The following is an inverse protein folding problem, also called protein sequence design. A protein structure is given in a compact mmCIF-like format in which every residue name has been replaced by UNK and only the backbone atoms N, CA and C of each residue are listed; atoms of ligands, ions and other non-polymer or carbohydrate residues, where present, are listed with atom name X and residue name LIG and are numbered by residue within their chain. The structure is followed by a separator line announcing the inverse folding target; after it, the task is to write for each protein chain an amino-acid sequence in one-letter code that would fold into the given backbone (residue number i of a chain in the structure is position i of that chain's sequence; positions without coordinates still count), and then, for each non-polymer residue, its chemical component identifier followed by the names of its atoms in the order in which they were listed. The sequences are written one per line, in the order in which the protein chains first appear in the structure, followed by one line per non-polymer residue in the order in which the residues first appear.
data_IF_188203484687
#
_entry.id   IF_188203484687
#
_cell.length_a   1.000
_cell.length_b   1.000
_cell.length_c   1.000
_cell.angle_alpha   90.00
_cell.angle_beta   90.00
_cell.angle_gamma   90.00
#
_symmetry.space_group_name_H-M   'P 1'
#
loop_
_entity.id
_entity.type
_entity.pdbx_description
1 polymer ?
#
# COMPACT_ATOMS: atom_id res chain seq x y z
N UNK A 1 -45.95 20.78 38.84
CA UNK A 1 -44.94 20.42 39.23
C UNK A 1 -44.31 19.14 39.29
N UNK A 2 -44.49 17.96 39.48
CA UNK A 2 -44.26 16.56 39.60
C UNK A 2 -44.56 16.28 37.84
N UNK A 3 -45.15 16.88 36.89
CA UNK A 3 -45.22 16.06 35.42
C UNK A 3 -44.11 16.75 34.65
N UNK A 4 -43.43 18.38 35.30
CA UNK A 4 -42.97 18.83 34.56
C UNK A 4 -41.16 18.22 34.57
N UNK A 5 -40.93 17.93 35.52
CA UNK A 5 -39.84 17.39 36.14
C UNK A 5 -39.45 16.18 35.71
N UNK A 6 -40.93 14.80 35.64
CA UNK A 6 -40.81 14.03 34.79
C UNK A 6 -40.64 13.85 33.15
N UNK A 7 -41.07 15.14 32.25
CA UNK A 7 -40.81 15.58 31.08
C UNK A 7 -39.74 15.85 30.88
N UNK A 8 -39.37 16.83 31.64
CA UNK A 8 -37.16 17.23 31.86
C UNK A 8 -36.46 16.33 31.80
N UNK A 9 -36.61 14.71 32.70
CA UNK A 9 -36.01 14.05 32.46
C UNK A 9 -36.07 12.79 31.78
N UNK A 10 -37.39 13.02 30.99
CA UNK A 10 -37.55 12.29 29.48
C UNK A 10 -36.88 12.83 28.64
N UNK A 11 -36.80 13.73 28.50
CA UNK A 11 -35.90 14.81 27.37
C UNK A 11 -34.20 14.64 27.41
N UNK A 12 -34.01 14.38 28.93
CA UNK A 12 -32.73 14.64 29.19
C UNK A 12 -31.56 13.30 28.86
N UNK A 13 -32.64 12.23 28.93
CA UNK A 13 -32.12 10.60 28.78
C UNK A 13 -32.50 10.63 27.24
N UNK A 14 -33.50 11.02 26.19
CA UNK A 14 -33.71 10.95 25.03
C UNK A 14 -32.21 12.02 24.34
N UNK A 15 -31.91 12.86 24.94
CA UNK A 15 -31.09 13.79 24.50
C UNK A 15 -29.55 12.93 24.60
N UNK A 16 -29.47 12.03 25.83
CA UNK A 16 -27.79 11.37 26.26
C UNK A 16 -28.34 10.06 25.36
N UNK A 17 -29.32 9.19 24.83
CA UNK A 17 -29.18 8.37 24.07
C UNK A 17 -29.00 8.69 22.75
N UNK A 18 -29.28 9.75 22.15
CA UNK A 18 -28.80 9.84 20.48
C UNK A 18 -27.11 10.32 20.42
N UNK A 19 -26.75 10.94 21.76
CA UNK A 19 -25.54 10.78 21.78
C UNK A 19 -24.48 9.64 21.09
N UNK A 20 -25.36 8.39 22.10
CA UNK A 20 -24.67 7.27 22.46
C UNK A 20 -24.34 6.24 20.93
N UNK A 21 -25.59 7.07 19.69
CA UNK A 21 -25.51 6.34 18.36
C UNK A 21 -23.95 6.64 17.56
N UNK A 22 -23.30 8.13 18.70
CA UNK A 22 -22.28 8.84 17.18
C UNK A 22 -21.09 7.84 17.43
N UNK A 23 -21.01 6.71 18.01
CA UNK A 23 -19.58 5.62 17.90
C UNK A 23 -19.52 5.27 16.40
N UNK A 24 -18.98 6.13 15.59
CA UNK A 24 -18.89 5.32 14.21
C UNK A 24 -17.69 4.61 14.05
N UNK A 25 -17.69 3.31 14.49
CA UNK A 25 -15.93 2.91 14.41
C UNK A 25 -14.63 2.27 13.21
N UNK A 26 -15.64 3.40 12.61
CA UNK A 26 -14.71 3.49 10.67
C UNK A 26 -13.23 3.95 11.19
N UNK A 27 -12.80 4.61 12.04
CA UNK A 27 -11.52 5.09 12.12
C UNK A 27 -10.64 3.95 12.67
N UNK A 28 -10.21 3.10 12.42
CA UNK A 28 -9.21 2.17 13.05
C UNK A 28 -7.51 2.48 11.86
N UNK A 29 -6.97 3.47 12.25
CA UNK A 29 -5.96 3.76 11.95
C UNK A 29 -5.99 5.37 10.99
N UNK A 30 -6.39 6.29 10.61
CA UNK A 30 -6.42 7.52 10.78
C UNK A 30 -7.04 8.12 11.14
N UNK A 31 -6.80 9.79 11.08
CA UNK A 31 -7.44 10.74 11.94
C UNK A 31 -8.02 11.89 10.47
N UNK A 32 -7.81 11.48 9.04
CA UNK A 32 -7.94 12.15 8.06
C UNK A 32 -9.56 12.02 7.65
N UNK A 33 -9.74 12.55 7.15
CA UNK A 33 -11.38 12.71 6.36
C UNK A 33 -11.46 12.25 5.05
N UNK A 34 -10.22 11.79 4.58
CA UNK A 34 -9.91 10.92 3.44
C UNK A 34 -9.08 10.01 3.85
N UNK A 35 -9.01 9.20 2.61
CA UNK A 35 -8.15 7.67 2.63
C UNK A 35 -7.83 7.64 1.35
N UNK A 36 -6.80 6.53 1.26
CA UNK A 36 -6.17 6.38 -0.20
C UNK A 36 -6.58 4.49 -0.14
N UNK A 37 -7.16 4.50 -1.83
CA UNK A 37 -7.25 3.55 -2.16
C UNK A 37 -6.39 2.96 -3.35
N UNK A 38 -5.66 1.79 -3.13
CA UNK A 38 -5.01 1.33 -4.59
C UNK A 38 -5.83 0.66 -5.27
N UNK A 39 -5.62 1.16 -6.76
CA UNK A 39 -7.02 0.36 -7.72
C UNK A 39 -6.26 -0.36 -8.43
N UNK A 40 -5.22 -0.70 -8.56
CA UNK A 40 -4.46 -1.85 -9.41
C UNK A 40 -2.83 -1.93 -8.86
N UNK A 41 -1.68 -2.78 -9.06
CA UNK A 41 -0.41 -3.00 -8.75
C UNK A 41 -0.18 -3.87 -9.85
N UNK A 42 0.45 -3.41 -11.08
CA UNK A 42 0.76 -4.02 -12.15
C UNK A 42 2.13 -4.28 -12.46
N UNK A 43 3.08 -5.74 -12.44
CA UNK A 43 4.16 -5.37 -12.83
C UNK A 43 4.63 -6.00 -13.92
N UNK A 44 6.05 -6.85 -14.36
CA UNK A 44 6.07 -7.28 -15.64
C UNK A 44 6.28 -8.44 -15.66
N UNK A 45 6.14 -9.35 -16.73
CA UNK A 45 6.08 -10.73 -16.85
C UNK A 45 7.56 -11.07 -17.20
N UNK A 46 8.30 -12.43 -17.56
CA UNK A 46 9.67 -12.12 -18.04
C UNK A 46 9.80 -11.94 -19.70
N UNK A 47 8.68 -11.57 -20.23
CA UNK A 47 8.77 -11.18 -21.49
C UNK A 47 8.11 -9.44 -22.19
N UNK A 48 8.48 -8.57 -20.56
CA UNK A 48 7.98 -7.13 -20.62
C UNK A 48 6.80 -6.95 -20.35
N UNK A 49 5.56 -7.79 -20.81
CA UNK A 49 4.23 -7.43 -20.77
C UNK A 49 3.60 -7.22 -19.31
N UNK A 50 2.17 -6.82 -19.44
CA UNK A 50 1.88 -6.57 -18.22
C UNK A 50 1.35 -7.23 -17.17
N UNK A 51 1.03 -7.60 -15.86
CA UNK A 51 1.12 -9.16 -15.47
C UNK A 51 1.15 -8.75 -13.50
N UNK A 52 0.43 -9.31 -13.09
CA UNK A 52 -0.34 -9.63 -11.91
C UNK A 52 0.87 -9.96 -10.35
N UNK A 53 1.85 -10.83 -11.47
CA UNK A 53 2.93 -11.37 -11.05
C UNK A 53 4.72 -10.96 -11.41
N UNK A 54 5.22 -10.28 -10.57
CA UNK A 54 6.40 -9.65 -10.66
C UNK A 54 7.79 -10.98 -11.07
N UNK A 55 8.32 -10.94 -12.19
CA UNK A 55 9.07 -12.23 -12.46
C UNK A 55 10.53 -10.82 -12.72
N UNK A 56 11.16 -11.45 -11.88
CA UNK A 56 12.49 -10.65 -11.18
C UNK A 56 13.92 -11.30 -11.24
N UNK A 57 14.16 -10.94 -12.37
CA UNK A 57 15.49 -11.85 -12.95
C UNK A 57 16.42 -11.47 -12.31
N UNK A 58 17.00 -12.19 -11.56
CA UNK A 58 17.79 -12.15 -10.21
C UNK A 58 19.30 -11.28 -11.64
N UNK A 59 19.61 -11.60 -12.68
CA UNK A 59 21.26 -10.99 -13.23
C UNK A 59 20.49 -11.15 -14.80
N UNK A 60 20.18 -10.17 -15.80
CA UNK A 60 20.60 -10.31 -16.86
C UNK A 60 21.80 -9.65 -17.60
N UNK A 61 22.48 -10.83 -18.44
CA UNK A 61 23.46 -10.39 -19.33
C UNK A 61 24.76 -9.97 -18.41
N UNK A 62 24.31 -10.72 -17.20
CA UNK A 62 25.81 -10.67 -15.83
C UNK A 62 25.35 -9.10 -15.32
N UNK A 63 24.56 -8.75 -15.18
CA UNK A 63 23.70 -7.12 -14.24
C UNK A 63 23.13 -7.39 -13.74
N UNK A 64 22.67 -7.05 -12.11
CA UNK A 64 21.66 -7.31 -11.60
C UNK A 64 20.72 -5.66 -12.08
N UNK A 65 19.64 -5.79 -11.80
CA UNK A 65 18.76 -4.79 -12.25
C UNK A 65 17.91 -4.51 -11.02
N UNK A 66 17.06 -3.18 -11.21
CA UNK A 66 16.10 -3.23 -10.16
C UNK A 66 14.38 -3.16 -10.87
N UNK A 67 13.76 -4.19 -9.75
CA UNK A 67 12.37 -4.14 -10.78
C UNK A 67 11.38 -3.44 -9.90
N UNK A 68 10.40 -2.17 -10.90
CA UNK A 68 9.25 -1.38 -10.69
C UNK A 68 8.21 -2.39 -10.99
N UNK A 69 7.14 -1.91 -10.58
CA UNK A 69 5.64 -1.99 -10.83
C UNK A 69 5.04 -0.66 -10.86
N UNK A 70 3.58 -0.16 -11.97
CA UNK A 70 2.80 0.57 -11.94
C UNK A 70 1.94 0.46 -10.84
N UNK A 71 2.03 1.28 -9.45
CA UNK A 71 0.69 1.18 -8.77
C UNK A 71 0.18 2.70 -9.40
N UNK A 72 -1.67 2.31 -9.14
CA UNK A 72 -3.10 3.09 -9.35
C UNK A 72 -3.13 3.62 -8.37
N UNK A 73 -3.11 5.29 -7.66
CA UNK A 73 -3.76 5.42 -6.82
C UNK A 73 -5.18 6.23 -6.77
N UNK A 74 -5.99 6.19 -5.69
CA UNK A 74 -6.98 7.01 -5.82
C UNK A 74 -7.38 7.52 -4.48
N UNK A 75 -7.31 8.42 -4.17
CA UNK A 75 -7.81 9.18 -2.90
C UNK A 75 -9.31 9.46 -2.82
N UNK A 76 -10.08 9.42 -2.03
CA UNK A 76 -11.63 8.91 -1.50
C UNK A 76 -11.78 10.27 -0.50
N UNK A 77 -13.07 10.60 -0.12
CA UNK A 77 -13.31 11.16 1.19
C UNK A 77 -14.31 9.84 1.88
N UNK A 78 -14.07 10.21 3.33
CA UNK A 78 -15.28 9.19 3.72
C UNK A 78 -16.67 9.77 4.11
N UNK A 79 -17.11 10.44 3.70
CA UNK A 79 -18.30 11.12 3.00
C UNK A 79 -18.23 11.29 2.02
N UNK A 80 -18.89 10.37 0.73
CA UNK A 80 -18.71 10.68 -0.12
C UNK A 80 -19.66 11.76 -1.23
N UNK A 81 -20.41 12.18 -0.09
CA UNK A 81 -21.37 13.84 -1.26
C UNK A 81 -21.76 14.08 -0.12
N UNK A 82 -20.54 15.24 0.44
CA UNK A 82 -20.76 15.77 1.76
C UNK A 82 -21.36 17.22 1.10
N UNK A 83 -22.29 17.65 1.43
CA UNK A 83 -23.25 18.87 1.24
C UNK A 83 -22.74 19.84 0.96
N UNK A 84 -21.21 19.92 1.53
CA UNK A 84 -20.44 21.52 1.15
C UNK A 84 -19.87 20.58 0.06
N UNK A 85 -19.35 20.18 -0.44
CA UNK A 85 -18.42 19.67 -1.75
C UNK A 85 -17.32 19.46 -0.84
N UNK A 86 -16.48 18.67 -1.88
CA UNK A 86 -15.00 18.49 -1.22
C UNK A 86 -14.14 19.39 -1.25
N UNK A 87 -13.69 19.50 0.21
CA UNK A 87 -12.29 20.70 0.42
C UNK A 87 -11.22 19.69 -0.24
N UNK A 88 -10.50 21.12 -1.22
CA UNK A 88 -8.74 20.73 -2.08
C UNK A 88 -8.21 20.22 -0.65
N UNK A 89 -8.08 20.82 0.57
CA UNK A 89 -7.41 20.01 1.48
C UNK A 89 -7.54 18.73 2.12
N UNK A 90 -8.12 17.90 1.42
CA UNK A 90 -9.03 16.71 1.45
C UNK A 90 -8.12 15.78 0.54
N UNK A 91 -6.81 16.21 -0.34
CA UNK A 91 -5.95 15.99 -1.34
C UNK A 91 -5.26 15.03 -0.56
N UNK A 92 -4.30 14.05 -0.73
CA UNK A 92 -3.67 12.99 -0.16
C UNK A 92 -1.89 13.06 -0.81
N UNK A 93 -1.05 13.43 -0.15
CA UNK A 93 0.22 13.71 -0.29
C UNK A 93 0.51 12.17 0.28
N UNK A 94 1.46 11.53 -0.96
CA UNK A 94 2.28 10.14 -0.29
C UNK A 94 3.73 10.57 -0.61
N UNK A 95 4.38 10.24 0.60
CA UNK A 95 5.76 10.68 0.95
C UNK A 95 6.52 9.85 0.93
N UNK A 96 6.49 8.46 1.50
CA UNK A 96 7.09 7.35 1.36
C UNK A 96 6.54 6.32 0.88
N UNK A 97 7.17 5.16 1.00
CA UNK A 97 6.64 3.58 0.99
C UNK A 97 7.53 2.76 1.55
N UNK A 98 6.98 1.60 2.07
CA UNK A 98 7.76 0.41 2.85
C UNK A 98 7.57 -0.72 1.80
N UNK A 99 8.53 -1.37 1.55
CA UNK A 99 8.23 -2.84 0.89
C UNK A 99 8.96 -3.84 1.67
N UNK A 100 8.23 -4.80 1.82
CA UNK A 100 8.45 -6.50 3.22
C UNK A 100 7.93 -7.49 1.97
N UNK A 101 8.25 -8.34 2.72
CA UNK A 101 9.11 -10.04 1.64
C UNK A 101 7.91 -10.59 2.54
N UNK A 102 7.33 -11.80 2.00
CA UNK A 102 6.97 -13.03 2.56
C UNK A 102 7.41 -13.95 1.87
N UNK A 103 7.73 -15.23 2.00
CA UNK A 103 7.98 -16.40 1.33
C UNK A 103 6.34 -17.23 1.32
N UNK A 104 6.13 -17.59 0.01
CA UNK A 104 5.10 -18.74 -0.44
C UNK A 104 4.71 -19.45 0.89
N UNK A 105 5.78 -20.05 2.02
CA UNK A 105 5.53 -20.85 3.21
C UNK A 105 4.96 -19.78 4.36
N UNK A 106 5.08 -18.41 3.93
CA UNK A 106 4.93 -17.85 5.54
C UNK A 106 6.29 -17.05 6.11
N UNK A 107 7.55 -17.71 5.48
CA UNK A 107 9.16 -17.32 5.95
C UNK A 107 9.31 -16.21 5.79
N UNK A 108 9.75 -15.41 6.78
CA UNK A 108 9.94 -13.56 6.66
C UNK A 108 11.75 -13.27 7.01
N UNK A 109 12.54 -14.67 7.49
CA UNK A 109 13.93 -14.24 7.86
C UNK A 109 14.01 -13.54 6.51
N UNK A 110 14.83 -12.00 7.35
CA UNK A 110 15.85 -10.84 5.97
C UNK A 110 16.91 -11.62 5.81
N UNK A 111 17.71 -11.69 4.19
CA UNK A 111 18.58 -12.03 4.88
C UNK A 111 19.18 -13.70 4.25
N UNK A 112 17.88 -14.41 4.34
CA UNK A 112 17.86 -15.82 4.83
C UNK A 112 16.99 -16.48 4.07
N UNK A 113 15.73 -16.07 4.46
CA UNK A 113 14.48 -16.33 3.48
C UNK A 113 14.16 -15.99 2.56
N UNK A 114 13.92 -14.33 2.56
CA UNK A 114 13.34 -13.29 1.50
C UNK A 114 14.16 -12.10 1.46
N UNK A 115 14.59 -11.38 0.96
CA UNK A 115 15.52 -10.07 0.59
C UNK A 115 15.24 -9.55 1.95
N UNK A 116 15.90 -7.89 1.89
CA UNK A 116 16.47 -7.05 2.96
C UNK A 116 14.80 -6.33 2.61
N UNK A 117 14.11 -5.76 3.63
CA UNK A 117 13.11 -4.68 3.21
C UNK A 117 13.96 -3.25 2.86
N UNK A 118 12.75 -2.36 2.42
CA UNK A 118 13.22 -1.19 2.46
C UNK A 118 12.18 -0.35 2.60
N UNK A 119 12.75 1.22 2.06
CA UNK A 119 11.46 2.22 2.62
C UNK A 119 12.24 3.04 0.80
N UNK A 120 10.94 4.05 0.27
CA UNK A 120 11.52 4.68 -0.89
C UNK A 120 10.64 6.01 -0.30
N UNK A 121 11.65 6.82 -1.19
CA UNK A 121 10.66 8.32 -0.89
C UNK A 121 9.68 8.66 -2.33
N UNK A 122 8.89 9.57 -1.63
CA UNK A 122 7.37 9.75 -2.99
C UNK A 122 7.44 11.18 -2.36
N UNK A 123 6.71 11.65 -3.54
CA UNK A 123 5.84 13.26 -3.37
C UNK A 123 5.16 12.99 -4.23
N UNK A 124 3.92 12.26 -4.16
CA UNK A 124 2.62 12.35 -5.15
C UNK A 124 1.63 12.95 -4.52
N UNK A 125 1.32 13.53 -5.07
CA UNK A 125 -0.14 14.09 -4.54
C UNK A 125 -1.31 13.52 -5.61
N UNK A 126 -1.93 13.31 -4.59
CA UNK A 126 -2.89 12.27 -5.35
C UNK A 126 -4.66 12.57 -5.05
N UNK A 127 -4.97 13.58 -5.83
CA UNK A 127 -6.19 14.18 -5.61
C UNK A 127 -7.61 13.92 -5.73
N UNK A 128 -8.55 14.01 -4.80
CA UNK A 128 -9.71 13.20 -4.49
C UNK A 128 -10.41 13.33 -5.76
N UNK A 129 -11.04 12.25 -6.16
CA UNK A 129 -11.85 12.08 -7.16
C UNK A 129 -10.56 11.27 -8.49
N UNK A 130 -9.99 11.67 -8.73
CA UNK A 130 -8.35 11.40 -9.48
C UNK A 130 -7.34 10.20 -9.21
N UNK A 131 -7.82 9.17 -10.12
CA UNK A 131 -6.50 8.21 -9.86
C UNK A 131 -5.20 8.79 -10.57
N UNK A 132 -4.49 8.40 -9.76
CA UNK A 132 -2.97 8.85 -10.38
C UNK A 132 -1.78 7.61 -10.63
N UNK A 133 -1.20 7.06 -11.54
CA UNK A 133 -0.64 6.02 -11.84
C UNK A 133 0.61 6.16 -11.77
N UNK A 134 1.91 5.53 -10.49
CA UNK A 134 3.42 6.19 -10.03
C UNK A 134 3.82 4.60 -10.20
N UNK A 135 5.02 4.60 -10.75
CA UNK A 135 6.60 3.40 -10.97
C UNK A 135 6.67 4.01 -9.60
N UNK A 136 6.77 2.80 -9.11
CA UNK A 136 7.49 1.97 -7.33
C UNK A 136 8.27 1.04 -7.81
N UNK A 137 9.39 1.47 -7.18
CA UNK A 137 10.56 0.10 -6.99
C UNK A 137 10.41 -0.93 -6.40
N UNK A 138 10.00 -2.23 -6.48
CA UNK A 138 9.84 -3.30 -5.55
C UNK A 138 11.06 -4.24 -5.13
N UNK A 139 11.92 -4.12 -6.01
CA UNK A 139 13.38 -4.77 -5.71
C UNK A 139 14.29 -4.06 -6.29
N UNK A 140 15.24 -3.43 -5.46
CA UNK A 140 16.52 -3.01 -5.30
C UNK A 140 17.93 -4.32 -5.68
N UNK A 141 18.40 -3.71 -6.48
CA UNK A 141 19.82 -4.40 -7.57
C UNK A 141 20.69 -4.58 -6.50
N UNK A 142 21.01 -4.38 -5.25
CA UNK A 142 21.31 -4.34 -4.01
C UNK A 142 21.18 -6.03 -3.66
N UNK A 143 19.80 -5.90 -3.51
CA UNK A 143 19.08 -7.13 -2.96
C UNK A 143 19.25 -8.56 -4.19
N UNK A 144 20.04 -8.37 -4.89
CA UNK A 144 19.90 -9.47 -6.06
C UNK A 144 21.47 -10.05 -5.68
N UNK A 145 22.11 -9.22 -5.23
CA UNK A 145 23.06 -9.25 -5.06
C UNK A 145 23.83 -9.92 -3.37
N UNK A 146 22.89 -10.49 -2.75
CA UNK A 146 22.68 -10.67 -1.45
C UNK A 146 22.00 -12.33 -1.36
N UNK A 147 22.00 -13.07 -0.38
CA UNK A 147 21.30 -14.03 0.22
C UNK A 147 19.74 -13.54 0.60
N UNK A 148 18.55 -14.22 0.25
CA UNK A 148 18.83 -15.47 -0.72
C UNK A 148 19.18 -15.35 -2.24
N UNK A 149 18.99 -14.39 -2.88
CA UNK A 149 18.23 -14.01 -4.08
C UNK A 149 19.82 -13.96 -5.21
N UNK A 150 21.28 -13.97 -4.13
CA UNK A 150 22.18 -14.21 -5.00
C UNK A 150 22.40 -15.87 -5.23
N UNK A 151 22.49 -16.88 -4.28
CA UNK A 151 21.79 -18.47 -4.63
C UNK A 151 21.33 -19.09 -5.81
N UNK A 152 20.45 -18.20 -6.13
CA UNK A 152 19.78 -18.16 -7.42
C UNK A 152 20.25 -18.22 -8.65
N UNK A 153 21.24 -17.57 -8.65
CA UNK A 153 22.24 -16.93 -9.92
C UNK A 153 23.28 -18.23 -10.38
N UNK A 154 22.57 -18.49 -11.55
CA UNK A 154 23.25 -19.81 -12.07
C UNK A 154 22.67 -21.23 -11.88
N UNK A 155 21.53 -21.50 -11.46
CA UNK A 155 20.89 -22.48 -10.81
C UNK A 155 19.27 -22.53 -11.50
N UNK A 156 18.88 -22.80 -12.75
CA UNK A 156 18.33 -22.86 -13.74
C UNK A 156 17.10 -23.07 -12.87
N UNK A 157 16.76 -24.13 -12.28
CA UNK A 157 15.62 -24.61 -11.41
C UNK A 157 15.48 -23.75 -10.47
N UNK A 158 16.00 -23.30 -10.10
CA UNK A 158 15.95 -22.41 -8.32
C UNK A 158 15.07 -20.96 -8.63
N UNK A 159 14.11 -21.29 -8.20
CA UNK A 159 13.06 -19.90 -7.40
C UNK A 159 12.67 -20.02 -6.58
N UNK A 160 12.30 -18.34 -5.97
CA UNK A 160 11.82 -18.13 -5.16
C UNK A 160 10.60 -17.21 -5.31
N UNK A 161 9.26 -17.78 -4.88
CA UNK A 161 8.46 -17.10 -4.60
C UNK A 161 8.04 -16.29 -3.31
N UNK A 162 7.77 -14.70 -3.48
CA UNK A 162 7.69 -13.65 -2.52
C UNK A 162 6.66 -13.39 -2.72
N UNK A 163 5.64 -12.83 -2.04
CA UNK A 163 4.72 -11.93 -1.76
C UNK A 163 5.16 -10.60 -1.01
N UNK A 164 5.56 -9.48 -1.98
CA UNK A 164 6.14 -7.85 -1.76
C UNK A 164 4.41 -7.54 -0.88
N UNK A 165 5.14 -7.09 -0.23
CA UNK A 165 4.14 -6.12 0.66
C UNK A 165 4.56 -4.44 0.61
N UNK A 166 3.71 -3.46 0.02
CA UNK A 166 3.96 -2.42 -0.65
C UNK A 166 3.49 -1.68 0.75
N UNK A 167 3.42 -1.24 1.48
CA UNK A 167 3.02 0.05 2.51
C UNK A 167 3.52 1.13 2.26
N UNK A 168 2.33 2.20 1.88
CA UNK A 168 2.18 3.77 1.27
C UNK A 168 2.10 4.51 2.63
N UNK A 169 2.82 5.59 2.76
CA UNK A 169 2.45 6.39 3.67
C UNK A 169 2.36 7.99 3.15
N UNK A 170 1.72 8.31 4.16
CA UNK A 170 1.05 10.26 3.53
C UNK A 170 0.24 10.48 4.62
N UNK A 171 0.02 12.06 3.97
CA UNK A 171 -1.10 12.74 4.90
C UNK A 171 -1.81 13.56 3.96
N UNK A 172 -3.20 14.09 4.22
CA UNK A 172 -3.48 14.80 3.61
C UNK A 172 -3.27 16.08 3.71
N UNK A 173 -3.27 17.22 2.70
CA UNK A 173 -2.92 18.52 3.19
C UNK A 173 -3.77 19.51 4.30
N UNK A 174 -3.99 18.87 5.47
CA UNK A 174 -3.93 19.36 6.57
C UNK A 174 -3.24 18.83 7.77
N UNK A 175 -2.59 17.55 7.46
CA UNK A 175 -0.95 17.21 7.63
C UNK A 175 -2.15 15.96 8.98
N UNK A 176 -2.84 15.19 8.37
CA UNK A 176 -3.50 13.78 9.25
C UNK A 176 -3.16 12.91 8.37
N UNK A 177 -2.58 11.99 8.68
CA UNK A 177 -1.62 10.65 8.45
C UNK A 177 -2.52 10.03 7.69
N UNK A 178 -2.24 9.63 6.16
CA UNK A 178 -2.83 8.17 5.92
C UNK A 178 -2.08 7.10 5.46
N UNK A 179 -2.73 5.86 5.44
CA UNK A 179 -1.97 4.70 5.36
C UNK A 179 -2.81 4.14 4.84
N UNK A 180 -2.20 3.46 3.36
CA UNK A 180 -2.30 2.01 2.40
C UNK A 180 -1.43 0.93 2.09
N UNK A 181 -1.82 -0.59 2.92
CA UNK A 181 -1.03 -1.48 2.45
C UNK A 181 -1.72 -1.98 0.64
N UNK A 182 -0.67 -2.02 0.11
CA UNK A 182 -1.18 -2.99 -1.59
C UNK A 182 0.13 -4.08 -1.30
N UNK A 183 -0.50 -5.57 -2.07
CA UNK A 183 0.40 -6.73 -2.47
C UNK A 183 0.57 -7.18 -3.91
N UNK A 184 1.80 -7.39 -4.14
CA UNK A 184 1.98 -8.42 -5.46
C UNK A 184 2.81 -9.19 -5.04
N UNK A 185 2.53 -10.17 -5.84
CA UNK A 185 3.55 -11.33 -6.25
C UNK A 185 4.76 -11.79 -6.88
N UNK A 186 5.84 -12.04 -6.58
CA UNK A 186 7.00 -11.79 -6.87
C UNK A 186 8.00 -13.17 -7.17
N UNK A 187 8.18 -13.77 -7.93
CA UNK A 187 9.07 -14.43 -8.26
C UNK A 187 10.58 -14.37 -9.23
N UNK A 188 11.32 -14.69 -7.74
CA UNK A 188 12.75 -14.88 -8.34
C UNK A 188 13.44 -15.60 -8.90
N UNK A 189 14.11 -15.75 -10.09
CA UNK A 189 14.74 -17.04 -10.56
C UNK A 189 15.89 -16.03 -11.58
N UNK A 190 16.80 -17.07 -11.76
CA UNK A 190 17.62 -16.57 -12.74
C UNK A 190 17.25 -17.29 -14.40
N UNK A 191 16.61 -15.85 -14.85
CA UNK A 191 15.42 -16.29 -16.13
C UNK A 191 16.72 -16.21 -17.15
N UNK A 192 16.19 -17.54 -18.25
CA UNK A 192 17.07 -17.11 -19.27
C UNK A 192 16.68 -15.74 -20.46
N UNK A 193 17.93 -15.32 -20.26
CA UNK A 193 18.29 -14.25 -21.27
C UNK A 193 17.64 -13.88 -22.53
N UNK A 194 16.83 -13.06 -22.68
CA UNK A 194 16.43 -12.68 -24.41
C UNK A 194 17.49 -12.21 -24.88
N UNK A 195 17.74 -12.57 -26.08
CA UNK A 195 18.57 -12.41 -27.01
C UNK A 195 18.19 -10.94 -27.65
#
# INVERSE_FOLDING_TARGET
MKKLTLGLKIIAVMALSLALFSCNPVERGTNSGSFLIIENIIGKDNQGNDSSVVFSDVVTNGVAYPDFVNISLRAATLDPNPVMGVSNYSDVMVTNYIVTYTRSDGATGEGTDVPYHFEGALSTLVPIGSTVTIPLMIVREVAKTQPPLSALVGNPTGMLECTATIELIGHDLRNRQVRKTGQISVRFADYIDQQ
#
